data_IF_189935976026
#
_entry.id   IF_189935976026
#
_cell.length_a   1.000
_cell.length_b   1.000
_cell.length_c   1.000
_cell.angle_alpha   90.00
_cell.angle_beta   90.00
_cell.angle_gamma   90.00
#
_symmetry.space_group_name_H-M   'P 1'
#
loop_
_entity.id
_entity.type
_entity.pdbx_description
1 polymer ?
#
# COMPACT_ATOMS: atom_id res chain seq x y z
N UNK A 1 -23.05 56.37 -59.15
CA UNK A 1 -24.22 55.99 -58.74
C UNK A 1 -23.82 54.78 -58.57
N UNK A 2 -23.71 53.50 -57.33
CA UNK A 2 -24.30 52.84 -57.00
C UNK A 2 -23.06 51.49 -57.41
N UNK A 3 -22.44 50.55 -56.59
CA UNK A 3 -22.93 49.38 -55.66
C UNK A 3 -21.66 48.04 -56.29
N UNK A 4 -20.63 47.93 -55.38
CA UNK A 4 -20.52 45.75 -55.74
C UNK A 4 -19.18 45.54 -55.85
N UNK A 5 -18.23 45.22 -55.30
CA UNK A 5 -18.49 44.25 -54.78
C UNK A 5 -17.82 42.64 -55.37
N UNK A 6 -16.50 42.50 -54.71
CA UNK A 6 -15.84 41.12 -53.99
C UNK A 6 -14.18 41.03 -55.00
N UNK A 7 -13.72 41.35 -53.74
CA UNK A 7 -12.70 40.58 -52.78
C UNK A 7 -12.21 39.27 -53.26
N UNK A 8 -11.19 39.24 -53.09
CA UNK A 8 -10.27 38.00 -53.20
C UNK A 8 -8.78 38.05 -52.63
N UNK A 9 -8.67 37.83 -51.46
CA UNK A 9 -7.81 37.70 -50.55
C UNK A 9 -7.41 36.44 -50.28
N UNK A 10 -6.40 35.73 -50.36
CA UNK A 10 -5.86 34.10 -50.37
C UNK A 10 -5.79 34.02 -48.95
N UNK A 11 -6.50 32.55 -48.30
CA UNK A 11 -5.91 32.56 -46.80
C UNK A 11 -4.66 31.99 -46.60
N UNK A 12 -3.56 32.15 -46.24
CA UNK A 12 -2.72 31.14 -45.83
C UNK A 12 -3.22 30.24 -45.14
N UNK A 13 -3.15 29.12 -44.93
CA UNK A 13 -3.73 28.06 -44.49
C UNK A 13 -2.06 27.76 -43.67
N UNK A 14 -2.25 27.70 -41.92
CA UNK A 14 -1.37 28.00 -40.96
C UNK A 14 -1.44 26.17 -40.69
N UNK A 15 -1.15 25.37 -41.46
CA UNK A 15 -1.05 23.56 -40.53
C UNK A 15 -0.46 23.66 -39.32
N UNK A 16 -0.55 24.21 -38.49
CA UNK A 16 0.18 23.86 -36.83
C UNK A 16 -0.32 22.16 -36.47
N UNK A 17 -0.03 21.35 -37.30
CA UNK A 17 -0.06 20.18 -36.83
C UNK A 17 0.81 19.49 -35.74
N UNK A 18 0.43 19.31 -34.63
CA UNK A 18 0.43 18.34 -33.30
C UNK A 18 1.75 18.24 -33.14
N UNK A 19 2.12 19.10 -32.10
CA UNK A 19 3.40 19.15 -31.24
C UNK A 19 3.23 19.06 -29.35
N UNK A 20 2.18 19.15 -28.68
CA UNK A 20 2.16 18.82 -27.53
C UNK A 20 2.62 17.44 -27.10
N UNK A 21 2.59 16.05 -27.31
CA UNK A 21 2.71 15.23 -26.53
C UNK A 21 3.99 14.72 -26.81
N UNK A 22 5.07 15.14 -26.93
CA UNK A 22 6.46 14.78 -26.75
C UNK A 22 7.16 16.00 -25.94
N UNK A 23 7.05 17.10 -25.72
CA UNK A 23 7.73 18.19 -25.04
C UNK A 23 7.42 17.85 -23.72
N UNK A 24 6.42 16.64 -23.19
CA UNK A 24 6.32 16.63 -21.57
C UNK A 24 7.37 15.50 -21.31
N UNK A 25 7.60 14.96 -21.77
CA UNK A 25 8.73 14.12 -21.20
C UNK A 25 10.17 14.62 -21.39
N UNK A 26 10.26 15.35 -21.63
CA UNK A 26 11.42 16.34 -21.54
C UNK A 26 12.13 16.65 -20.16
N UNK A 27 10.90 16.61 -19.05
CA UNK A 27 11.38 16.99 -17.85
C UNK A 27 11.84 15.93 -16.56
N UNK A 28 12.44 15.02 -17.21
CA UNK A 28 13.06 13.48 -16.10
C UNK A 28 11.92 13.47 -14.93
N UNK A 29 10.51 13.56 -15.49
CA UNK A 29 9.47 13.63 -14.50
C UNK A 29 8.63 12.35 -14.63
N UNK A 30 8.38 11.64 -13.60
CA UNK A 30 7.74 10.53 -13.59
C UNK A 30 6.21 10.93 -13.19
N UNK A 31 4.98 10.60 -13.86
CA UNK A 31 3.90 10.83 -14.23
C UNK A 31 3.49 9.67 -13.62
N UNK A 32 2.56 9.37 -12.04
CA UNK A 32 1.85 8.57 -11.59
C UNK A 32 0.46 8.74 -10.82
N UNK A 33 -0.59 7.91 -11.21
CA UNK A 33 -1.95 8.39 -10.86
C UNK A 33 -2.25 7.04 -9.80
N UNK A 34 -3.06 7.48 -9.09
CA UNK A 34 -3.99 6.58 -7.99
C UNK A 34 -5.28 6.97 -8.27
N UNK A 35 -6.36 5.79 -7.44
CA UNK A 35 -7.91 6.44 -7.63
C UNK A 35 -8.03 6.58 -5.95
N UNK A 36 -7.06 6.29 -5.81
CA UNK A 36 -7.42 6.66 -4.06
C UNK A 36 -6.55 8.21 -3.46
N UNK A 37 -7.62 8.98 -2.66
CA UNK A 37 -7.11 10.59 -2.48
C UNK A 37 -6.60 10.28 -1.15
N UNK A 38 -5.10 11.09 -1.46
CA UNK A 38 -4.39 11.40 -0.17
C UNK A 38 -4.57 12.52 0.22
N UNK A 39 -5.44 12.78 1.94
CA UNK A 39 -5.42 13.76 1.99
C UNK A 39 -4.73 14.07 3.18
N UNK A 40 -3.63 13.32 3.74
CA UNK A 40 -2.55 14.31 4.37
C UNK A 40 -1.02 13.42 3.79
N UNK A 41 -0.26 13.66 4.44
CA UNK A 41 1.40 13.62 3.77
C UNK A 41 2.12 13.10 5.14
N UNK A 42 1.60 13.73 6.54
CA UNK A 42 2.38 12.33 7.54
C UNK A 42 2.25 11.40 7.51
N UNK A 43 3.00 10.84 7.92
CA UNK A 43 3.36 9.43 7.81
C UNK A 43 2.90 8.44 9.04
N UNK A 44 2.28 8.85 9.99
CA UNK A 44 1.72 9.04 11.38
C UNK A 44 0.32 9.12 11.11
N UNK A 45 -0.24 9.93 10.62
CA UNK A 45 -1.73 10.35 10.28
C UNK A 45 -2.15 10.21 9.12
N UNK A 46 -1.83 9.01 8.40
CA UNK A 46 -2.32 8.59 7.35
C UNK A 46 -2.33 7.29 7.61
N UNK A 47 -3.67 6.45 6.90
CA UNK A 47 -3.56 5.06 6.90
C UNK A 47 -3.73 4.51 5.03
N UNK A 48 -3.68 5.04 3.96
CA UNK A 48 -3.24 5.11 2.33
C UNK A 48 -1.99 4.03 2.17
N UNK A 49 -1.86 3.10 1.77
CA UNK A 49 -1.49 2.60 1.23
C UNK A 49 0.07 3.11 0.23
N UNK A 50 -0.54 3.74 -0.60
CA UNK A 50 -0.09 5.21 -1.10
C UNK A 50 0.48 6.29 -0.90
N UNK A 51 0.13 6.62 0.21
CA UNK A 51 0.65 7.52 1.36
C UNK A 51 1.95 6.99 1.78
N UNK A 52 1.81 5.77 2.42
CA UNK A 52 3.13 5.09 3.27
C UNK A 52 4.38 4.72 2.19
N UNK A 53 3.90 4.78 0.67
CA UNK A 53 4.99 4.24 -0.46
C UNK A 53 5.74 5.82 -0.71
N UNK A 54 5.12 6.74 -1.02
CA UNK A 54 5.11 8.41 -0.82
C UNK A 54 6.05 9.02 0.05
N UNK A 55 4.94 8.81 1.44
CA UNK A 55 5.89 9.48 2.49
C UNK A 55 7.05 8.40 2.96
N UNK A 56 6.27 7.16 3.65
CA UNK A 56 7.06 6.51 4.46
C UNK A 56 8.64 6.19 3.64
N UNK A 57 8.47 5.93 2.32
CA UNK A 57 9.70 5.45 1.55
C UNK A 57 9.94 6.33 0.98
N UNK A 58 9.38 7.78 0.13
CA UNK A 58 10.48 9.04 -0.46
C UNK A 58 11.00 9.73 0.10
N UNK A 59 9.97 10.29 0.83
CA UNK A 59 9.93 11.72 1.80
C UNK A 59 11.04 10.90 3.01
N UNK A 60 10.59 10.12 3.94
CA UNK A 60 11.37 10.02 5.23
C UNK A 60 11.78 8.49 5.00
N UNK A 61 12.67 8.21 5.89
CA UNK A 61 13.17 7.20 6.04
C UNK A 61 13.38 6.48 7.57
N UNK A 62 13.26 4.61 7.40
CA UNK A 62 13.06 4.48 8.96
C UNK A 62 14.23 3.76 9.27
N UNK A 63 14.70 3.43 10.92
CA UNK A 63 15.99 3.24 11.05
C UNK A 63 16.73 1.69 10.10
N UNK A 64 15.50 0.82 9.95
CA UNK A 64 16.03 -0.75 9.23
C UNK A 64 15.54 -0.53 7.41
N UNK A 65 15.73 -1.05 6.81
CA UNK A 65 15.62 -1.32 5.71
C UNK A 65 15.80 -3.07 5.37
N UNK A 66 14.35 -3.21 5.37
CA UNK A 66 13.76 -4.82 4.34
C UNK A 66 13.72 -5.12 3.28
N UNK A 67 15.13 -6.02 2.98
CA UNK A 67 15.32 -6.01 1.58
C UNK A 67 14.30 -6.76 0.49
N UNK A 68 13.85 -6.20 -0.44
CA UNK A 68 12.36 -6.95 -1.08
C UNK A 68 12.88 -8.30 -1.63
N UNK A 69 14.26 -8.82 -1.79
CA UNK A 69 14.25 -9.59 -3.03
C UNK A 69 15.00 -10.41 -1.80
N UNK A 70 15.74 -10.00 -0.38
CA UNK A 70 16.14 -11.37 0.28
C UNK A 70 15.62 -11.35 1.55
N UNK A 71 14.69 -10.68 2.04
CA UNK A 71 13.78 -10.29 3.45
C UNK A 71 14.28 -9.95 4.10
N UNK A 72 15.59 -9.88 4.32
CA UNK A 72 16.60 -9.81 5.15
C UNK A 72 16.15 -8.19 5.90
N UNK A 73 16.53 -7.83 7.35
CA UNK A 73 16.17 -6.66 7.92
C UNK A 73 17.76 -6.25 7.56
N UNK A 74 18.70 -5.16 6.79
CA UNK A 74 19.67 -4.26 7.06
C UNK A 74 19.34 -2.85 7.52
N UNK A 75 20.60 -2.16 7.66
CA UNK A 75 21.17 -0.87 8.10
C UNK A 75 20.45 -0.22 6.68
N UNK A 76 19.71 1.24 7.47
CA UNK A 76 18.85 2.18 6.79
C UNK A 76 19.90 3.95 7.64
N UNK A 77 19.28 4.25 8.51
CA UNK A 77 19.32 5.20 9.34
C UNK A 77 20.63 4.99 10.15
N UNK A 78 20.13 3.62 11.10
CA UNK A 78 20.60 2.77 11.59
C UNK A 78 21.86 2.10 11.05
N UNK A 79 22.92 2.36 11.41
CA UNK A 79 24.03 1.61 11.26
C UNK A 79 23.99 0.09 11.74
N UNK A 80 23.71 0.07 13.31
CA UNK A 80 23.51 -1.67 13.72
C UNK A 80 22.59 -1.04 15.09
N UNK A 81 22.07 -2.45 15.40
CA UNK A 81 21.13 -2.23 16.64
C UNK A 81 21.44 -3.84 17.27
N UNK A 82 21.14 -3.35 18.36
CA UNK A 82 21.55 -4.62 19.11
C UNK A 82 20.29 -5.09 20.51
N UNK A 83 19.89 -6.25 20.41
CA UNK A 83 18.95 -6.09 21.55
C UNK A 83 20.25 -6.73 22.65
N UNK A 84 19.64 -6.12 23.84
CA UNK A 84 20.00 -5.94 25.61
C UNK A 84 19.47 -7.23 25.97
N UNK A 85 17.91 -7.40 25.90
CA UNK A 85 17.29 -8.08 26.60
C UNK A 85 16.09 -8.84 25.72
N UNK A 86 14.76 -8.90 26.45
CA UNK A 86 13.45 -9.46 25.22
C UNK A 86 12.51 -7.88 24.85
N UNK A 87 12.88 -6.52 25.27
CA UNK A 87 12.38 -5.72 25.65
C UNK A 87 12.86 -4.19 25.32
N UNK A 88 14.00 -4.39 25.25
CA UNK A 88 15.12 -3.49 25.05
C UNK A 88 16.16 -3.89 24.14
N UNK A 89 16.43 -2.46 22.78
CA UNK A 89 16.54 -2.65 21.58
C UNK A 89 17.83 -1.12 21.64
N UNK A 90 19.15 -1.46 21.83
CA UNK A 90 20.01 -0.29 21.00
C UNK A 90 20.44 -0.17 19.69
N UNK A 91 20.35 1.51 19.37
CA UNK A 91 20.19 1.37 18.14
C UNK A 91 21.33 2.48 18.28
N UNK A 92 22.32 2.55 17.25
CA UNK A 92 23.56 3.52 16.23
C UNK A 92 23.65 3.93 15.01
N UNK A 93 22.69 4.64 15.24
CA UNK A 93 22.51 6.08 13.97
C UNK A 93 23.67 5.87 13.18
N UNK A 94 23.93 6.41 11.82
CA UNK A 94 25.09 6.99 11.09
C UNK A 94 24.92 8.61 11.41
N UNK A 95 26.11 9.03 10.92
CA UNK A 95 26.44 10.35 11.14
C UNK A 95 26.76 11.37 10.15
N UNK A 96 26.31 10.38 8.97
CA UNK A 96 26.55 11.28 7.25
C UNK A 96 24.98 11.79 6.71
N UNK A 97 23.96 11.37 7.42
CA UNK A 97 22.75 11.66 6.86
C UNK A 97 22.14 12.96 7.49
N UNK A 98 21.48 13.96 6.48
CA UNK A 98 21.05 15.31 6.59
C UNK A 98 19.23 14.64 6.15
N UNK A 99 18.61 15.87 6.83
CA UNK A 99 17.66 16.26 6.47
C UNK A 99 17.66 16.63 5.39
N UNK A 100 16.56 16.78 4.18
CA UNK A 100 16.15 17.52 3.17
C UNK A 100 16.25 19.15 3.49
N UNK A 101 16.80 19.78 4.28
CA UNK A 101 17.23 21.33 4.84
C UNK A 101 18.58 21.23 5.52
N UNK A 102 18.98 19.88 5.25
CA UNK A 102 20.59 20.27 5.57
C UNK A 102 21.25 19.89 6.78
N UNK A 103 20.18 19.75 7.88
CA UNK A 103 20.62 19.39 9.24
C UNK A 103 21.15 18.20 9.40
N UNK A 104 21.45 17.88 10.29
CA UNK A 104 22.35 16.46 10.76
C UNK A 104 21.35 15.74 11.48
N UNK A 105 20.82 14.61 10.91
CA UNK A 105 20.31 13.72 11.92
C UNK A 105 21.00 13.03 12.79
N UNK A 106 20.10 13.08 14.49
CA UNK A 106 20.85 12.46 15.50
C UNK A 106 19.84 11.97 16.46
N UNK A 107 20.42 11.34 17.55
CA UNK A 107 19.22 10.72 18.39
C UNK A 107 18.43 11.16 19.01
N UNK A 108 18.34 12.78 19.01
CA UNK A 108 17.35 13.61 19.51
C UNK A 108 16.35 13.37 18.71
N UNK A 109 16.49 13.43 17.36
CA UNK A 109 15.15 12.96 16.41
C UNK A 109 14.60 11.90 16.50
N UNK A 110 15.43 10.98 16.98
CA UNK A 110 15.07 9.52 17.02
C UNK A 110 13.93 9.34 18.42
N UNK A 111 14.99 9.85 19.14
CA UNK A 111 14.14 9.79 20.71
C UNK A 111 12.52 10.60 20.76
N UNK A 112 12.77 11.82 20.21
CA UNK A 112 11.72 12.80 19.74
C UNK A 112 10.56 11.70 19.18
N UNK A 113 10.83 11.24 17.77
CA UNK A 113 9.65 10.78 17.16
C UNK A 113 9.56 9.34 17.95
N UNK A 114 9.89 8.70 18.54
CA UNK A 114 9.53 7.48 19.07
C UNK A 114 8.70 7.29 20.38
N UNK A 115 8.93 8.66 21.33
CA UNK A 115 8.19 9.46 22.42
C UNK A 115 7.23 10.18 22.22
N UNK A 116 6.96 10.39 21.03
CA UNK A 116 5.48 11.36 20.52
C UNK A 116 4.98 10.08 20.05
N UNK A 117 5.00 9.81 19.35
CA UNK A 117 4.06 8.66 18.32
C UNK A 117 3.59 7.05 19.62
N UNK A 118 4.72 6.90 20.64
CA UNK A 118 4.28 6.14 21.58
C UNK A 118 3.13 6.82 23.00
N UNK A 119 3.19 8.16 22.81
CA UNK A 119 1.93 8.50 23.45
C UNK A 119 0.96 8.29 23.26
N UNK A 120 -0.14 7.88 23.68
CA UNK A 120 -1.56 7.67 23.41
C UNK A 120 -2.69 9.30 23.09
N UNK A 121 -2.22 10.24 24.26
CA UNK A 121 -2.46 11.45 23.87
C UNK A 121 -2.47 11.86 22.43
N UNK A 122 -1.39 11.93 21.76
CA UNK A 122 -1.61 12.50 20.38
C UNK A 122 -2.21 11.56 19.59
N UNK A 123 -3.04 10.47 19.48
CA UNK A 123 -3.97 9.95 18.94
C UNK A 123 -3.27 9.53 17.17
N UNK A 124 -2.01 8.73 17.14
CA UNK A 124 -1.77 8.01 16.35
C UNK A 124 -2.46 6.86 15.45
N UNK A 125 -3.10 7.43 14.34
CA UNK A 125 -4.42 6.99 13.28
C UNK A 125 -4.04 5.56 13.30
N UNK A 126 -3.07 4.56 13.20
CA UNK A 126 -3.14 3.47 13.48
C UNK A 126 -2.45 2.69 15.15
N UNK A 127 -2.75 2.80 15.79
CA UNK A 127 -2.69 2.72 17.20
C UNK A 127 -1.47 1.35 17.39
N UNK A 128 -2.26 0.77 16.79
CA UNK A 128 -1.68 -0.99 16.90
C UNK A 128 -0.08 -0.61 15.90
N UNK A 129 0.06 0.10 15.61
CA UNK A 129 1.50 0.19 14.88
C UNK A 129 2.69 0.97 16.07
N UNK A 130 2.63 1.40 16.72
CA UNK A 130 2.87 2.18 18.07
C UNK A 130 2.65 2.07 19.74
N UNK A 131 1.75 1.44 19.36
CA UNK A 131 1.08 1.10 21.31
C UNK A 131 2.22 0.28 21.62
N UNK A 132 2.99 -0.39 21.44
CA UNK A 132 4.29 -1.92 21.85
C UNK A 132 5.40 -1.02 22.22
N UNK A 133 5.62 0.15 22.13
CA UNK A 133 6.76 1.52 22.24
C UNK A 133 6.05 1.71 23.06
N UNK A 134 7.25 1.30 24.71
CA UNK A 134 7.05 2.53 25.80
C UNK A 134 7.81 3.73 25.81
N UNK A 135 8.95 3.56 25.51
CA UNK A 135 9.43 4.94 25.26
C UNK A 135 10.83 5.00 25.02
N UNK A 136 11.32 5.67 24.41
CA UNK A 136 13.06 5.68 23.77
C UNK A 136 14.28 6.73 24.61
N UNK A 137 15.33 6.84 24.41
CA UNK A 137 16.19 7.46 25.87
C UNK A 137 17.29 7.51 24.58
N UNK A 138 17.74 8.91 25.24
CA UNK A 138 19.12 9.23 24.37
C UNK A 138 19.95 8.46 24.90
N UNK A 139 20.97 7.99 24.64
CA UNK A 139 22.55 7.13 25.08
C UNK A 139 23.96 7.89 24.77
N UNK A 140 23.45 8.74 23.43
CA UNK A 140 25.05 9.24 22.93
C UNK A 140 23.88 10.21 22.17
N UNK A 141 25.12 11.28 21.00
CA UNK A 141 24.69 11.85 20.27
C UNK A 141 24.11 10.88 19.03
N UNK A 142 24.49 10.07 18.52
CA UNK A 142 23.97 9.23 17.57
C UNK A 142 24.10 8.07 17.67
N UNK A 143 23.60 7.45 19.33
CA UNK A 143 23.19 6.61 19.93
C UNK A 143 21.51 6.53 20.62
N UNK A 144 20.73 5.32 20.85
CA UNK A 144 19.63 5.61 21.68
C UNK A 144 19.13 4.20 22.01
N UNK A 145 18.53 4.40 23.08
CA UNK A 145 17.79 2.49 23.38
C UNK A 145 16.27 3.06 23.11
N UNK A 146 15.26 1.68 22.76
CA UNK A 146 13.60 1.95 22.47
C UNK A 146 13.50 0.85 23.57
N UNK A 147 12.49 1.11 24.58
CA UNK A 147 12.11 0.66 25.19
C UNK A 147 10.81 -0.18 24.81
N UNK A 148 10.45 -1.52 24.78
CA UNK A 148 9.07 -2.47 24.52
C UNK A 148 8.54 -2.43 25.98
N UNK A 149 7.25 -2.29 25.80
CA UNK A 149 6.06 -2.50 26.49
C UNK A 149 5.99 -4.27 27.30
N UNK A 150 6.40 -5.13 26.06
CA UNK A 150 6.28 -6.55 25.95
C UNK A 150 7.23 -7.22 25.32
N UNK A 151 7.54 -8.34 25.26
CA UNK A 151 8.27 -8.84 24.35
C UNK A 151 6.93 -8.78 23.09
N UNK A 152 8.19 -7.82 21.67
CA UNK A 152 7.46 -8.17 20.64
C UNK A 152 8.16 -8.58 19.41
N UNK A 153 8.23 -9.72 19.01
CA UNK A 153 9.04 -10.29 18.41
C UNK A 153 8.57 -9.36 16.26
N UNK A 154 7.25 -9.02 16.13
CA UNK A 154 7.56 -8.08 14.92
C UNK A 154 8.63 -6.47 14.84
N UNK A 155 8.85 -6.55 16.18
CA UNK A 155 9.71 -4.95 16.52
C UNK A 155 10.32 -4.08 14.86
N UNK A 156 11.53 -5.25 14.27
CA UNK A 156 12.26 -4.85 13.85
C UNK A 156 11.66 -4.92 12.13
N UNK A 157 10.07 -4.84 11.54
CA UNK A 157 9.98 -5.10 10.78
C UNK A 157 9.01 -3.63 10.64
N UNK A 158 8.57 -3.44 11.93
CA UNK A 158 8.18 -1.75 12.33
C UNK A 158 8.81 -1.44 12.23
N UNK A 159 9.86 -0.71 12.74
CA UNK A 159 11.29 -0.19 12.53
C UNK A 159 11.97 -0.68 11.00
N UNK A 160 11.50 -0.97 10.21
CA UNK A 160 11.90 -1.38 8.79
C UNK A 160 10.78 -0.40 8.41
N UNK A 161 9.51 -0.11 8.50
CA UNK A 161 8.60 -0.11 7.25
C UNK A 161 7.24 0.88 8.09
N UNK A 162 7.24 1.17 8.85
CA UNK A 162 6.41 2.10 9.37
C UNK A 162 6.60 3.16 10.34
N UNK A 163 7.57 3.06 10.81
CA UNK A 163 8.33 4.12 12.03
C UNK A 163 9.51 5.13 11.46
N UNK A 164 8.80 5.78 10.87
CA UNK A 164 9.63 7.02 9.79
C UNK A 164 10.39 8.06 11.04
N UNK A 165 11.71 8.32 10.48
CA UNK A 165 12.36 9.01 11.52
C UNK A 165 11.91 10.86 11.14
N UNK A 166 11.39 11.46 12.56
CA UNK A 166 10.91 12.07 12.15
C UNK A 166 12.67 13.58 12.66
N UNK A 167 12.07 14.97 12.50
CA UNK A 167 13.03 16.18 13.01
C UNK A 167 12.57 15.88 14.35
N UNK A 168 13.20 16.78 15.28
CA UNK A 168 12.81 16.94 17.05
C UNK A 168 11.89 17.91 16.94
N UNK A 169 10.78 18.65 17.33
CA UNK A 169 9.38 19.05 17.37
C UNK A 169 9.05 19.39 16.55
N UNK A 170 8.86 18.27 15.53
CA UNK A 170 8.05 18.03 13.76
C UNK A 170 7.01 18.55 14.05
N UNK A 171 5.88 18.20 15.31
CA UNK A 171 4.68 18.32 15.24
C UNK A 171 4.47 20.29 16.24
N UNK A 172 3.72 20.76 15.55
CA UNK A 172 3.19 21.92 16.43
C UNK A 172 2.71 21.70 17.24
N UNK A 173 1.73 23.03 17.79
CA UNK A 173 0.72 23.33 18.74
C UNK A 173 -0.70 22.33 18.28
N UNK A 174 -1.36 21.67 18.74
CA UNK A 174 -2.31 20.56 17.89
C UNK A 174 -1.84 19.49 17.31
N UNK A 175 -0.65 19.21 17.59
CA UNK A 175 -0.50 18.40 16.56
C UNK A 175 0.04 18.10 15.13
N UNK A 176 -0.06 19.53 14.58
CA UNK A 176 0.31 19.83 13.11
C UNK A 176 1.63 19.31 12.67
N UNK A 177 1.72 18.65 11.61
CA UNK A 177 2.95 18.12 10.96
C UNK A 177 3.91 18.87 10.12
N UNK A 178 5.25 19.18 10.37
CA UNK A 178 6.12 20.31 10.52
C UNK A 178 5.57 21.79 10.90
N UNK A 179 4.89 21.80 12.41
CA UNK A 179 4.50 22.83 13.50
C UNK A 179 6.07 23.69 13.33
N UNK A 180 6.70 23.19 13.01
CA UNK A 180 8.55 23.91 13.61
C UNK A 180 8.74 24.64 12.29
N UNK A 181 8.07 24.51 11.55
CA UNK A 181 8.58 24.95 10.17
C UNK A 181 9.18 23.95 9.14
N UNK A 182 9.37 23.01 9.61
CA UNK A 182 10.34 21.62 8.97
C UNK A 182 9.19 20.78 8.66
N UNK A 183 8.39 20.56 7.82
CA UNK A 183 7.94 19.57 6.55
C UNK A 183 8.73 18.57 6.03
N UNK A 184 9.67 18.32 6.58
CA UNK A 184 11.11 17.68 5.91
C UNK A 184 11.36 15.99 6.30
N UNK A 185 11.40 14.95 5.56
CA UNK A 185 12.43 13.66 5.68
C UNK A 185 14.06 13.60 5.57
N UNK A 186 14.32 12.23 5.82
CA UNK A 186 15.75 12.29 5.52
C UNK A 186 15.94 11.73 4.43
N UNK A 187 14.69 11.26 2.96
CA UNK A 187 14.76 10.20 1.85
C UNK A 187 15.15 10.71 0.68
N UNK A 188 15.07 9.76 0.06
CA UNK A 188 15.99 10.28 -1.48
C UNK A 188 15.02 11.05 -2.27
N UNK A 189 13.93 11.60 -1.45
CA UNK A 189 12.83 12.94 -2.46
C UNK A 189 12.57 13.59 -1.55
N UNK A 190 12.41 15.04 -1.83
CA UNK A 190 11.81 15.91 -0.78
C UNK A 190 10.35 16.33 -1.26
N UNK A 191 9.56 16.72 -0.12
CA UNK A 191 7.96 17.01 -0.84
C UNK A 191 8.25 18.47 -1.58
N UNK A 192 7.36 18.85 -2.46
CA UNK A 192 7.60 19.84 -3.61
C UNK A 192 6.59 20.99 -3.28
N UNK A 193 5.38 20.18 -3.02
CA UNK A 193 4.10 20.42 -3.37
C UNK A 193 3.29 19.07 -2.67
N UNK A 194 1.86 19.58 -1.93
CA UNK A 194 1.16 19.01 -1.95
C UNK A 194 -0.14 19.53 -1.96
N UNK A 195 -1.23 19.02 -2.47
CA UNK A 195 -2.70 19.29 -2.70
C UNK A 195 -3.41 18.75 -2.49
N UNK A 196 -4.13 18.31 -1.18
CA UNK A 196 -4.57 17.41 -0.30
C UNK A 196 -6.04 16.99 -1.55
N UNK A 197 -5.93 15.06 -1.28
CA UNK A 197 -6.85 14.95 -2.53
C UNK A 197 -6.51 15.53 -3.99
N UNK A 198 -5.79 15.63 -4.15
CA UNK A 198 -5.24 16.16 -5.92
C UNK A 198 -4.32 15.90 -6.37
N UNK A 199 -3.08 16.07 -5.71
CA UNK A 199 -1.86 15.69 -6.32
C UNK A 199 -0.61 15.79 -5.05
N UNK A 200 0.61 15.14 -4.59
CA UNK A 200 1.59 15.04 -4.34
C UNK A 200 2.91 14.86 -5.20
N UNK A 201 3.31 16.03 -5.34
CA UNK A 201 4.96 16.80 -6.16
C UNK A 201 6.12 16.30 -5.13
N UNK A 202 7.01 15.19 -5.80
CA UNK A 202 8.37 15.26 -4.62
C UNK A 202 9.23 15.56 -5.68
N UNK A 203 10.19 16.02 -5.37
CA UNK A 203 11.94 16.03 -6.24
C UNK A 203 13.10 15.33 -5.73
N UNK A 204 13.91 15.08 -6.14
CA UNK A 204 15.08 14.38 -5.78
C UNK A 204 15.82 15.38 -4.93
N UNK A 205 16.04 14.43 -3.94
CA UNK A 205 17.44 15.31 -2.92
C UNK A 205 18.56 15.07 -3.25
N UNK A 206 19.35 15.53 -3.70
CA UNK A 206 20.44 16.01 -3.94
C UNK A 206 22.03 15.28 -3.02
N UNK A 207 21.30 15.45 -2.00
CA UNK A 207 21.96 15.38 -0.48
C UNK A 207 21.74 14.10 0.26
N UNK A 208 21.09 13.30 -0.29
CA UNK A 208 21.11 11.86 0.24
C UNK A 208 22.35 11.16 0.02
N UNK A 209 21.90 10.40 1.35
CA UNK A 209 23.75 9.75 1.44
C UNK A 209 23.86 8.77 1.32
N UNK A 210 25.00 8.32 0.91
CA UNK A 210 25.36 7.16 0.01
C UNK A 210 25.92 5.94 0.46
N UNK A 211 25.80 4.75 0.18
CA UNK A 211 25.99 3.29 0.16
C UNK A 211 24.94 2.82 1.19
N UNK A 212 23.81 3.58 1.15
CA UNK A 212 22.06 3.28 1.74
C UNK A 212 21.80 1.76 0.56
N UNK A 213 20.88 0.97 1.55
CA UNK A 213 20.30 0.26 -0.04
C UNK A 213 19.08 0.75 -0.46
N UNK A 214 18.68 1.84 -0.17
CA UNK A 214 17.65 2.15 -1.30
C UNK A 214 18.81 3.21 -2.47
N UNK A 215 20.15 2.93 -2.91
CA UNK A 215 20.81 3.64 -3.79
C UNK A 215 20.44 5.10 -3.98
N UNK A 216 20.75 5.75 -5.03
CA UNK A 216 20.89 6.84 -5.36
C UNK A 216 19.57 7.00 -6.55
N UNK A 217 18.73 8.00 -6.70
CA UNK A 217 17.04 8.09 -7.33
C UNK A 217 18.02 8.85 -8.72
N UNK A 218 17.41 7.83 -9.79
CA UNK A 218 17.48 8.79 -11.03
C UNK A 218 16.27 9.74 -11.90
N UNK A 219 14.96 9.60 -10.72
CA UNK A 219 14.56 10.45 -11.77
C UNK A 219 14.35 11.98 -10.80
N UNK A 220 14.44 12.77 -11.30
CA UNK A 220 14.13 13.94 -11.00
C UNK A 220 13.33 14.83 -10.43
N UNK A 221 11.53 14.26 -10.44
CA UNK A 221 10.49 14.67 -10.73
C UNK A 221 9.53 13.61 -10.17
N UNK A 222 8.98 12.98 -9.49
CA UNK A 222 7.93 12.05 -9.09
C UNK A 222 6.70 13.45 -9.02
N UNK A 223 5.91 13.46 -10.05
CA UNK A 223 4.14 13.99 -9.51
C UNK A 223 3.19 12.56 -9.73
N UNK A 224 2.54 12.58 -8.46
CA UNK A 224 1.57 11.53 -8.02
C UNK A 224 0.05 12.48 -8.63
N UNK A 225 -0.91 11.74 -9.14
CA UNK A 225 -2.30 12.62 -9.08
C UNK A 225 -3.49 11.62 -8.50
N UNK A 226 -4.43 12.27 -8.11
CA UNK A 226 -5.57 11.48 -7.74
C UNK A 226 -6.20 11.05 -9.13
N UNK A 227 -6.41 10.47 -9.49
CA UNK A 227 -7.38 10.38 -10.60
C UNK A 227 -8.53 9.51 -10.50
N UNK A 228 -9.46 9.32 -9.68
CA UNK A 228 -11.03 8.58 -9.40
C UNK A 228 -10.65 7.63 -10.48
N UNK A 229 -11.12 8.09 -11.40
CA UNK A 229 -11.91 7.38 -12.39
C UNK A 229 -10.55 6.44 -13.18
N UNK A 230 -10.81 5.35 -13.56
CA UNK A 230 -9.61 3.84 -13.91
C UNK A 230 -9.58 4.72 -15.82
N UNK A 231 -10.41 4.93 -16.26
CA UNK A 231 -10.94 5.67 -17.66
C UNK A 231 -9.79 6.40 -17.99
N UNK A 232 -9.97 7.29 -16.96
CA UNK A 232 -9.45 8.82 -17.31
C UNK A 232 -7.76 8.27 -17.35
N UNK A 233 -7.67 7.19 -16.35
CA UNK A 233 -6.30 7.24 -16.16
C UNK A 233 -5.46 6.02 -17.26
N UNK A 234 -6.77 5.48 -18.00
CA UNK A 234 -5.99 4.48 -19.18
C UNK A 234 -5.67 5.55 -20.31
N UNK A 235 -7.10 6.67 -20.61
CA UNK A 235 -6.81 7.43 -21.94
C UNK A 235 -5.64 8.99 -21.76
N UNK A 236 -5.13 9.16 -20.44
CA UNK A 236 -4.17 9.55 -20.07
C UNK A 236 -2.67 8.73 -19.77
N UNK A 237 -2.67 7.73 -19.81
CA UNK A 237 -1.31 6.80 -20.05
C UNK A 237 -1.27 6.80 -21.76
N UNK A 238 -2.32 6.54 -22.65
CA UNK A 238 -2.47 6.01 -24.07
C UNK A 238 -1.99 7.24 -24.53
N UNK A 239 -2.64 8.55 -23.89
CA UNK A 239 -2.29 9.87 -24.88
C UNK A 239 -0.22 10.23 -24.02
N UNK A 240 -0.18 9.38 -23.15
CA UNK A 240 1.68 9.93 -22.06
C UNK A 240 1.42 11.05 -22.03
N UNK A 241 0.18 11.14 -21.19
CA UNK A 241 -0.16 12.02 -19.99
C UNK A 241 0.43 11.87 -18.46
N UNK A 242 0.76 10.40 -18.57
CA UNK A 242 0.81 9.70 -17.60
C UNK A 242 2.07 8.66 -17.47
N UNK A 243 2.64 8.34 -17.11
CA UNK A 243 3.90 7.24 -16.95
C UNK A 243 3.53 5.97 -16.63
N UNK A 244 2.94 5.93 -15.70
CA UNK A 244 2.75 4.72 -14.97
C UNK A 244 1.40 4.86 -14.10
N UNK A 245 0.62 3.56 -13.50
CA UNK A 245 -0.54 3.54 -13.18
C UNK A 245 -0.98 1.87 -12.80
N UNK A 246 -1.67 1.78 -11.77
CA UNK A 246 -1.34 0.41 -11.02
C UNK A 246 -3.18 0.15 -10.78
N UNK A 247 -3.76 -0.83 -10.19
CA UNK A 247 -4.85 -1.64 -10.01
C UNK A 247 -5.35 -1.21 -11.34
N UNK A 248 -4.95 -1.66 -12.37
CA UNK A 248 -5.39 -1.61 -13.86
C UNK A 248 -6.33 -3.45 -13.98
N UNK A 249 -7.67 -3.19 -14.00
CA UNK A 249 -8.19 -4.24 -14.62
C UNK A 249 -7.72 -5.33 -15.47
N UNK A 250 -8.10 -6.56 -15.12
CA UNK A 250 -7.52 -7.99 -15.98
C UNK A 250 -7.78 -7.50 -17.43
N UNK A 251 -9.13 -7.09 -17.96
CA UNK A 251 -9.58 -7.24 -19.15
C UNK A 251 -9.08 -5.93 -19.90
N UNK A 252 -8.45 -4.90 -19.09
CA UNK A 252 -7.82 -3.48 -19.72
C UNK A 252 -5.71 -4.12 -19.89
N UNK A 253 -5.41 -4.88 -18.89
CA UNK A 253 -4.74 -5.43 -18.98
C UNK A 253 -4.22 -5.95 -20.04
N UNK A 254 -4.77 -6.93 -20.80
CA UNK A 254 -5.01 -7.88 -22.08
C UNK A 254 -4.70 -6.39 -22.73
N UNK A 255 -5.41 -5.72 -22.81
CA UNK A 255 -5.37 -4.87 -24.29
C UNK A 255 -4.36 -4.04 -24.08
N UNK A 256 -3.39 -3.91 -22.97
CA UNK A 256 -2.56 -2.72 -22.71
C UNK A 256 -1.23 -3.23 -23.07
N UNK A 257 -1.41 -4.93 -23.03
CA UNK A 257 -0.16 -5.76 -23.25
C UNK A 257 0.17 -6.18 -24.73
N UNK A 258 -0.80 -5.83 -25.16
CA UNK A 258 -0.78 -5.66 -26.72
C UNK A 258 0.31 -4.71 -27.41
N UNK A 259 0.39 -3.11 -26.93
CA UNK A 259 1.26 -2.11 -27.10
C UNK A 259 2.35 -1.80 -26.69
N UNK A 260 3.22 -1.92 -28.04
CA UNK A 260 4.44 -1.93 -27.69
C UNK A 260 5.09 -1.08 -26.40
N UNK A 261 4.61 0.09 -26.75
CA UNK A 261 5.30 1.25 -26.11
C UNK A 261 4.81 1.15 -24.11
N UNK A 262 4.07 -0.22 -23.82
CA UNK A 262 3.99 -0.03 -22.55
C UNK A 262 4.27 -1.55 -22.19
N UNK A 263 4.71 -1.37 -20.39
CA UNK A 263 4.97 -2.71 -19.84
C UNK A 263 3.66 -2.86 -19.00
N UNK A 264 3.37 -3.85 -19.13
CA UNK A 264 2.01 -4.81 -18.16
C UNK A 264 2.72 -5.55 -17.26
N UNK A 265 2.82 -5.37 -16.18
CA UNK A 265 3.02 -6.34 -14.70
C UNK A 265 2.10 -6.91 -14.03
N UNK A 266 1.65 -8.19 -13.85
CA UNK A 266 0.90 -8.86 -13.11
C UNK A 266 1.42 -9.66 -12.31
N UNK A 267 1.91 -8.91 -11.00
CA UNK A 267 2.34 -9.78 -9.95
C UNK A 267 2.04 -10.12 -8.63
N UNK A 268 2.53 -11.14 -8.02
CA UNK A 268 1.88 -11.48 -6.66
C UNK A 268 2.19 -10.31 -5.79
N UNK A 269 0.81 -10.29 -4.85
CA UNK A 269 0.75 -9.43 -3.83
C UNK A 269 1.17 -10.16 -2.24
N UNK A 270 1.52 -9.85 -0.89
CA UNK A 270 0.62 -10.38 -0.23
C UNK A 270 -0.46 -10.63 0.60
N UNK A 271 -1.09 -9.86 0.15
CA UNK A 271 -3.02 -9.56 0.05
C UNK A 271 -3.39 -11.01 0.05
N UNK A 272 -3.88 -11.43 0.90
CA UNK A 272 -4.63 -12.52 0.82
C UNK A 272 -6.41 -12.35 0.99
N UNK A 273 -6.47 -12.81 -0.12
CA UNK A 273 -8.51 -13.16 -0.23
C UNK A 273 -9.01 -14.21 0.56
N UNK A 274 -10.49 -13.88 1.48
CA UNK A 274 -10.85 -14.96 2.51
C UNK A 274 -11.91 -14.58 2.26
N UNK A 275 -12.98 -16.01 2.81
CA UNK A 275 -14.31 -15.57 4.06
C UNK A 275 -14.13 -16.06 4.78
N UNK A 276 -14.91 -14.82 5.81
CA UNK A 276 -15.27 -14.80 7.41
C UNK A 276 -15.96 -15.15 7.84
N UNK A 277 -15.98 -16.09 9.10
CA UNK A 277 -17.63 -16.28 9.43
C UNK A 277 -17.63 -15.54 10.81
N UNK A 278 -18.74 -14.71 10.34
CA UNK A 278 -19.32 -13.97 12.02
C UNK A 278 -19.85 -15.38 12.74
N UNK A 279 -19.10 -15.82 13.86
CA UNK A 279 -20.16 -16.64 14.44
C UNK A 279 -20.36 -15.73 16.13
N UNK A 280 -20.53 -14.90 15.95
CA UNK A 280 -21.39 -14.35 16.87
C UNK A 280 -22.54 -14.25 16.83
N UNK A 281 -23.43 -14.58 17.96
CA UNK A 281 -24.88 -14.87 18.12
C UNK A 281 -25.52 -14.03 18.61
N UNK A 282 -25.97 -12.86 17.95
CA UNK A 282 -26.89 -11.62 18.36
C UNK A 282 -28.33 -11.81 18.86
N UNK A 283 -28.58 -12.88 17.95
CA UNK A 283 -30.05 -13.28 17.84
C UNK A 283 -30.76 -14.71 17.91
N UNK A 284 -29.55 -15.34 18.65
CA UNK A 284 -30.33 -16.84 19.01
C UNK A 284 -29.92 -18.21 18.34
N UNK A 285 -29.69 -18.12 16.82
CA UNK A 285 -30.03 -19.31 15.55
C UNK A 285 -28.59 -18.93 14.71
N UNK A 286 -27.79 -18.37 14.64
CA UNK A 286 -26.60 -18.18 13.86
C UNK A 286 -26.36 -19.81 13.39
N UNK A 287 -26.27 -20.13 11.97
CA UNK A 287 -26.07 -21.21 11.48
C UNK A 287 -24.40 -21.36 11.34
N UNK A 288 -23.48 -20.42 10.77
CA UNK A 288 -21.96 -20.83 10.71
C UNK A 288 -21.19 -20.81 12.11
N UNK A 289 -22.26 -20.97 13.46
CA UNK A 289 -21.60 -21.48 14.80
C UNK A 289 -21.02 -23.03 14.31
N UNK A 290 -22.15 -23.35 13.82
CA UNK A 290 -21.86 -25.15 13.52
C UNK A 290 -20.69 -25.67 12.55
N UNK A 291 -19.90 -26.09 13.21
CA UNK A 291 -18.46 -26.33 12.38
C UNK A 291 -18.83 -27.17 11.02
N UNK A 292 -19.95 -28.12 10.84
CA UNK A 292 -20.63 -28.72 10.14
C UNK A 292 -20.84 -27.49 8.85
N UNK A 293 -21.35 -26.90 8.94
CA UNK A 293 -21.78 -25.70 8.54
C UNK A 293 -20.81 -24.82 7.71
N UNK A 294 -20.07 -24.70 8.59
CA UNK A 294 -18.43 -23.86 7.75
C UNK A 294 -17.88 -24.99 6.89
N UNK A 295 -17.34 -26.10 7.83
CA UNK A 295 -16.87 -27.37 6.61
C UNK A 295 -18.12 -27.58 5.41
N UNK A 296 -19.50 -27.75 4.85
CA UNK A 296 -19.70 -28.05 3.98
C UNK A 296 -19.59 -26.48 3.10
N UNK A 297 -19.86 -25.00 3.64
CA UNK A 297 -19.85 -24.16 3.06
C UNK A 297 -18.18 -24.04 2.35
N UNK A 298 -16.68 -24.69 2.92
CA UNK A 298 -15.35 -24.62 2.60
C UNK A 298 -15.21 -25.59 1.25
N UNK A 299 -16.39 -27.31 1.60
CA UNK A 299 -15.99 -28.15 0.22
C UNK A 299 -16.99 -27.85 -0.71
N UNK A 300 -18.38 -26.62 -0.30
CA UNK A 300 -19.01 -25.97 -1.49
C UNK A 300 -17.79 -24.91 -2.84
N UNK A 301 -17.19 -24.40 -2.22
CA UNK A 301 -16.32 -23.48 -2.68
C UNK A 301 -14.93 -24.60 -3.66
N UNK A 302 -14.75 -23.96 -5.39
CA UNK A 302 -14.25 -24.40 -5.37
C UNK A 302 -12.99 -23.34 -6.15
N UNK A 303 -11.77 -23.31 -5.31
CA UNK A 303 -11.13 -22.57 -5.02
C UNK A 303 -10.12 -22.35 -6.34
N UNK A 304 -9.56 -23.29 -7.11
CA UNK A 304 -8.73 -23.41 -7.80
C UNK A 304 -9.58 -23.03 -9.48
N UNK A 305 -10.78 -22.81 -9.55
CA UNK A 305 -11.66 -22.54 -10.56
C UNK A 305 -11.57 -20.88 -10.53
N UNK A 306 -11.29 -20.41 -9.08
CA UNK A 306 -12.20 -18.97 -8.72
C UNK A 306 -10.48 -18.44 -8.97
N UNK A 307 -9.26 -18.87 -8.70
CA UNK A 307 -7.99 -18.47 -8.57
C UNK A 307 -7.67 -18.40 -10.45
N UNK A 308 -7.89 -19.45 -11.39
CA UNK A 308 -7.54 -19.48 -12.55
C UNK A 308 -8.35 -18.77 -13.35
N UNK A 309 -10.23 -18.51 -13.01
CA UNK A 309 -10.96 -17.99 -14.13
C UNK A 309 -11.25 -16.54 -13.62
N UNK A 310 -11.28 -16.48 -12.70
CA UNK A 310 -12.08 -15.29 -12.22
C UNK A 310 -11.03 -13.71 -11.32
N UNK A 311 -9.62 -14.57 -11.10
CA UNK A 311 -8.47 -13.92 -10.74
C UNK A 311 -7.93 -13.77 -11.77
N UNK A 312 -7.10 -14.42 -12.26
CA UNK A 312 -6.28 -14.81 -13.29
C UNK A 312 -5.03 -14.43 -12.76
N UNK A 313 -3.94 -14.12 -14.13
CA UNK A 313 -2.66 -14.03 -14.05
C UNK A 313 -1.84 -13.49 -12.75
N UNK A 314 -0.96 -14.02 -12.19
CA UNK A 314 -0.26 -13.02 -10.96
C UNK A 314 -1.15 -13.35 -9.40
N UNK A 315 -2.05 -14.68 -9.72
CA UNK A 315 -2.80 -14.92 -8.98
C UNK A 315 -2.21 -16.81 -8.63
N UNK A 316 -2.17 -16.34 -6.96
CA UNK A 316 -2.07 -18.03 -6.78
C UNK A 316 -3.25 -19.02 -5.71
N UNK A 317 -3.05 -19.98 -5.45
CA UNK A 317 -3.83 -20.53 -4.45
C UNK A 317 -3.24 -20.53 -3.03
N UNK A 318 -3.76 -19.74 -1.95
CA UNK A 318 -3.39 -19.87 -0.60
C UNK A 318 -3.43 -20.81 0.11
N UNK A 319 -2.96 -21.59 0.63
CA UNK A 319 -2.79 -22.94 1.53
C UNK A 319 -3.40 -22.58 3.36
N UNK A 320 -2.67 -21.41 3.50
CA UNK A 320 -2.75 -21.11 4.52
C UNK A 320 -3.15 -19.73 4.69
N UNK A 321 -3.51 -19.26 6.41
CA UNK A 321 -3.89 -18.41 6.46
C UNK A 321 -3.16 -16.93 6.54
N UNK A 322 -1.92 -16.95 5.68
CA UNK A 322 -0.81 -16.31 6.05
C UNK A 322 0.22 -16.32 4.13
N UNK A 323 0.54 -15.66 4.07
CA UNK A 323 1.84 -15.73 3.04
C UNK A 323 2.63 -16.54 2.88
N UNK A 324 3.43 -17.22 1.94
CA UNK A 324 4.31 -18.17 1.86
C UNK A 324 5.68 -17.32 2.37
N UNK A 325 5.84 -16.28 2.07
CA UNK A 325 7.15 -15.58 2.21
C UNK A 325 7.34 -14.98 3.66
N UNK A 326 6.10 -15.23 4.59
CA UNK A 326 5.67 -14.90 5.99
C UNK A 326 6.61 -15.69 6.75
N UNK A 327 7.71 -15.03 7.64
CA UNK A 327 7.77 -15.65 8.89
C UNK A 327 6.90 -16.54 9.49
N UNK A 328 7.22 -18.22 9.54
CA UNK A 328 6.31 -18.77 10.59
C UNK A 328 5.24 -18.97 9.48
N UNK A 329 4.92 -18.89 8.07
CA UNK A 329 4.04 -18.81 7.55
C UNK A 329 4.21 -20.53 6.69
N UNK A 330 3.84 -21.70 7.57
CA UNK A 330 3.92 -23.21 7.32
C UNK A 330 3.17 -23.49 6.20
N UNK A 331 3.24 -23.92 4.67
CA UNK A 331 2.16 -24.15 3.65
C UNK A 331 1.76 -25.79 3.95
N UNK A 332 2.28 -26.47 4.84
CA UNK A 332 2.24 -28.41 5.30
C UNK A 332 1.21 -28.03 6.23
N UNK A 333 -0.21 -27.50 5.72
CA UNK A 333 -1.42 -27.37 6.19
C UNK A 333 -2.58 -28.58 5.52
N UNK A 334 -3.36 -29.22 6.42
CA UNK A 334 -4.74 -29.58 5.96
C UNK A 334 -5.73 -29.10 4.83
N UNK A 335 -5.75 -29.45 4.04
CA UNK A 335 -6.54 -28.49 3.10
C UNK A 335 -7.94 -29.02 2.92
N UNK A 336 -9.04 -28.28 2.77
CA UNK A 336 -10.52 -28.92 2.33
C UNK A 336 -10.30 -29.00 0.86
N UNK A 337 -10.58 -30.22 0.25
CA UNK A 337 -11.27 -30.32 -1.21
C UNK A 337 -12.61 -29.88 -1.50
N UNK A 338 -12.52 -29.41 -2.94
CA UNK A 338 -13.81 -29.03 -3.24
C UNK A 338 -14.34 -30.43 -3.56
N UNK A 339 -15.77 -30.27 -2.85
CA UNK A 339 -16.19 -31.80 -2.71
C UNK A 339 -18.29 -31.40 -2.29
N UNK A 340 -18.74 -30.57 -3.27
CA UNK A 340 -20.39 -30.34 -3.34
C UNK A 340 -21.38 -31.50 -2.64
N UNK A 341 -20.77 -32.88 -2.82
CA UNK A 341 -21.58 -33.91 -1.65
C UNK A 341 -21.15 -34.12 -1.10
N UNK A 342 -20.28 -33.81 -0.23
CA UNK A 342 -19.56 -33.54 0.68
C UNK A 342 -20.40 -32.61 1.80
N UNK A 343 -20.30 -31.32 0.82
CA UNK A 343 -21.03 -30.17 1.30
C UNK A 343 -22.17 -30.37 1.44
N UNK A 344 -23.29 -31.17 0.84
CA UNK A 344 -24.42 -31.79 1.35
C UNK A 344 -24.75 -32.27 2.35
N UNK A 345 -24.17 -33.24 2.32
CA UNK A 345 -23.98 -34.42 3.31
C UNK A 345 -23.82 -33.83 4.57
N UNK A 346 -22.98 -32.63 5.24
CA UNK A 346 -22.65 -32.03 6.41
C UNK A 346 -23.43 -31.08 6.77
N UNK A 347 -24.19 -30.02 5.21
CA UNK A 347 -25.99 -29.19 5.72
C UNK A 347 -26.73 -30.14 6.14
N UNK A 348 -27.10 -31.63 5.98
CA UNK A 348 -28.32 -32.08 5.78
C UNK A 348 -28.31 -32.68 7.47
N UNK A 349 -26.77 -33.30 7.97
CA UNK A 349 -26.16 -33.59 9.44
C UNK A 349 -26.31 -32.49 10.10
N UNK A 350 -26.18 -31.32 9.59
CA UNK A 350 -26.46 -30.23 10.46
C UNK A 350 -27.93 -29.79 10.96
N UNK A 351 -28.98 -30.30 10.34
CA UNK A 351 -30.58 -30.30 10.03
C UNK A 351 -31.02 -28.83 9.15
N UNK A 352 -29.80 -28.84 8.20
CA UNK A 352 -30.37 -27.84 6.77
C UNK A 352 -30.32 -28.92 5.63
N UNK A 353 -30.94 -29.98 5.27
CA UNK A 353 -31.55 -30.49 4.41
C UNK A 353 -32.05 -30.36 3.21
N UNK A 354 -32.85 -29.01 3.63
CA UNK A 354 -33.37 -28.17 2.14
C UNK A 354 -32.30 -26.90 1.97
N UNK A 355 -31.48 -26.82 2.69
CA UNK A 355 -30.62 -25.93 2.28
C UNK A 355 -30.72 -24.55 3.13
N UNK A 356 -30.22 -23.75 3.01
CA UNK A 356 -29.67 -23.08 4.11
C UNK A 356 -29.39 -21.46 3.29
N UNK A 357 -30.05 -20.28 4.02
CA UNK A 357 -29.79 -18.85 3.41
C UNK A 357 -28.64 -18.26 4.20
N UNK A 358 -27.72 -18.00 3.80
CA UNK A 358 -26.90 -16.51 4.90
C UNK A 358 -26.84 -15.25 3.77
N UNK A 359 -26.50 -14.28 4.74
CA UNK A 359 -26.34 -13.03 3.93
C UNK A 359 -24.26 -13.09 3.34
N UNK A 360 -24.12 -12.90 2.70
CA UNK A 360 -22.69 -12.60 1.97
C UNK A 360 -22.50 -10.92 1.50
N UNK A 361 -21.65 -10.40 2.64
CA UNK A 361 -21.47 -8.69 2.74
C UNK A 361 -19.95 -8.65 2.10
N UNK A 362 -20.01 -8.00 0.92
CA UNK A 362 -18.83 -7.77 -0.14
C UNK A 362 -18.68 -6.37 0.06
N UNK A 363 -17.42 -6.05 -0.12
CA UNK A 363 -17.10 -5.01 -0.53
C UNK A 363 -17.01 -4.57 -1.95
N UNK A 364 -17.63 -3.69 -2.84
CA UNK A 364 -17.57 -2.94 -4.29
C UNK A 364 -16.77 -2.35 -4.35
N UNK A 365 -15.46 -1.69 -3.31
CA UNK A 365 -14.31 -1.44 -3.88
C UNK A 365 -13.28 -2.13 -4.68
N UNK A 366 -13.48 -3.43 -4.56
CA UNK A 366 -12.35 -4.03 -5.21
C UNK A 366 -13.06 -4.82 -6.06
N UNK A 367 -13.34 -4.57 -7.01
CA UNK A 367 -13.98 -5.75 -8.34
C UNK A 367 -14.40 -6.83 -8.32
N UNK A 368 -12.98 -7.40 -8.32
CA UNK A 368 -13.00 -9.31 -8.34
C UNK A 368 -13.60 -9.32 -7.13
N UNK A 369 -13.76 -8.93 -6.00
CA UNK A 369 -14.95 -9.25 -4.44
C UNK A 369 -15.93 -9.79 -5.01
N UNK A 370 -16.45 -8.55 -5.95
CA UNK A 370 -17.96 -8.87 -6.34
C UNK A 370 -18.25 -10.25 -7.40
N UNK A 371 -17.44 -10.41 -8.44
CA UNK A 371 -17.79 -11.75 -9.60
C UNK A 371 -16.95 -12.55 -8.49
N UNK A 372 -16.37 -12.88 -7.71
CA UNK A 372 -16.00 -14.26 -6.69
C UNK A 372 -17.47 -13.77 -5.61
N UNK A 373 -17.99 -13.27 -5.32
CA UNK A 373 -18.91 -13.46 -4.30
C UNK A 373 -20.54 -13.94 -5.40
N UNK A 374 -20.90 -13.77 -6.91
CA UNK A 374 -21.50 -13.97 -7.79
C UNK A 374 -21.12 -15.45 -7.78
N UNK A 375 -19.95 -16.26 -8.14
CA UNK A 375 -19.26 -17.44 -8.69
C UNK A 375 -19.29 -18.02 -7.29
N UNK A 376 -19.49 -17.77 -6.50
CA UNK A 376 -19.78 -18.44 -4.79
C UNK A 376 -21.25 -18.99 -4.96
N UNK A 377 -22.34 -17.84 -4.89
CA UNK A 377 -23.43 -18.04 -5.02
C UNK A 377 -24.03 -18.80 -6.51
N UNK A 378 -23.85 -18.92 -7.75
CA UNK A 378 -23.97 -19.98 -8.34
C UNK A 378 -23.33 -21.62 -8.49
N UNK A 379 -22.06 -21.52 -7.73
CA UNK A 379 -22.01 -22.55 -7.14
C UNK A 379 -22.96 -23.84 -6.27
N UNK A 380 -23.52 -22.18 -5.68
CA UNK A 380 -24.54 -23.03 -4.31
C UNK A 380 -25.82 -23.41 -5.00
N UNK A 381 -26.11 -22.42 -6.29
CA UNK A 381 -27.48 -22.60 -7.42
C UNK A 381 -27.47 -23.92 -8.25
N UNK A 382 -26.01 -24.29 -8.60
CA UNK A 382 -26.50 -25.51 -9.00
C UNK A 382 -26.75 -26.84 -8.06
N UNK A 383 -26.70 -26.82 -7.29
CA UNK A 383 -26.84 -28.15 -6.43
C UNK A 383 -28.49 -27.86 -5.69
N UNK A 384 -29.59 -27.08 -6.08
CA UNK A 384 -30.87 -26.77 -5.57
C UNK A 384 -31.62 -26.62 -6.82
N UNK A 385 -31.64 -27.40 -7.44
CA UNK A 385 -33.11 -27.63 -8.36
C UNK A 385 -33.62 -29.24 -8.37
#
# INVERSE_FOLDING_TARGET
MLKREFLGLAAMGATMMAAPAWAQKSQNMLRCASIQSITAVDPYYNAHREAIILNGQLVWDTLVYRDPESADYVPLLAKSWQWKDNVTIEFVLRDDVKFHDGIGLTADDAVYTFNYISNPDNKINVQSNVNWIKSAEKTGPYSFIVHLKAPFPPALEYFASLLAILPKDFYGAGGVAGGNGRLVGTGPYRLTAFAPGASIDVERFDGYFGGGPKGQPAIQKIRYRTIPDPSTQMAELLSGGLDWIWYVPPDQAVRLKALRRLTVRADETMRISFLSFNMRDMAGNNPVKDIRVRRAIAHAIDRETIVKHIIGEGSSLVKAPCFRTQFGCSQDVSQIAYDPAAAKRLLAEAGYAGGLTLDLVVSTAVGFQASVAEQNQASDGAGGR
#
